data_IF_394214749517
#
_entry.id   IF_394214749517
#
_cell.length_a   1.000
_cell.length_b   1.000
_cell.length_c   1.000
_cell.angle_alpha   90.00
_cell.angle_beta   90.00
_cell.angle_gamma   90.00
#
_symmetry.space_group_name_H-M   'P 1'
#
loop_
_entity.id
_entity.type
_entity.pdbx_description
1 polymer ?
#
# COMPACT_ATOMS: atom_id res chain seq x y z
N UNK A 1 -6.16 10.98 -5.31
CA UNK A 1 -7.56 9.98 -4.89
C UNK A 1 -7.96 10.35 -3.48
N UNK A 2 -9.14 10.26 -3.37
CA UNK A 2 -9.90 10.93 -1.93
C UNK A 2 -10.42 9.73 -1.10
N UNK A 3 -10.31 9.39 -0.04
CA UNK A 3 -11.81 8.34 0.24
C UNK A 3 -12.05 8.59 1.73
N UNK A 4 -13.22 8.56 2.12
CA UNK A 4 -13.92 8.85 3.15
C UNK A 4 -15.06 7.59 4.04
N UNK A 5 -15.72 7.45 5.21
CA UNK A 5 -16.59 6.69 5.50
C UNK A 5 -15.57 5.84 6.67
N UNK A 6 -16.38 5.38 7.36
CA UNK A 6 -15.94 4.38 8.72
C UNK A 6 -14.99 5.22 9.41
N UNK A 7 -14.88 6.59 9.95
CA UNK A 7 -14.18 6.99 10.48
C UNK A 7 -12.76 7.71 9.67
N UNK A 8 -12.38 7.01 8.38
CA UNK A 8 -11.66 7.48 7.53
C UNK A 8 -11.92 8.77 6.77
N UNK A 9 -10.96 9.88 6.88
CA UNK A 9 -11.04 11.00 6.00
C UNK A 9 -9.56 10.96 5.30
N UNK A 10 -9.22 10.78 4.49
CA UNK A 10 -7.47 10.30 3.81
C UNK A 10 -7.63 11.11 2.27
N UNK A 11 -6.40 11.49 2.26
CA UNK A 11 -6.22 11.92 0.71
C UNK A 11 -4.93 11.62 0.05
N UNK A 12 -4.32 10.82 -0.67
CA UNK A 12 -3.25 10.70 -1.61
C UNK A 12 -2.81 10.87 -2.75
N UNK A 13 -2.51 11.12 -3.22
CA UNK A 13 -1.84 11.75 -4.34
C UNK A 13 -1.08 10.13 -5.40
N UNK A 14 -1.23 10.53 -6.59
CA UNK A 14 -0.74 9.69 -7.58
C UNK A 14 0.29 9.98 -8.32
N UNK A 15 1.63 9.42 -8.48
CA UNK A 15 2.78 9.94 -9.28
C UNK A 15 2.11 10.34 -10.77
N UNK A 16 2.77 11.09 -10.96
CA UNK A 16 2.53 11.85 -12.47
C UNK A 16 2.92 10.53 -13.60
N UNK A 17 1.90 9.85 -14.38
CA UNK A 17 2.19 9.61 -15.28
C UNK A 17 1.51 8.06 -14.83
N UNK A 18 1.24 7.76 -13.38
CA UNK A 18 0.79 6.56 -12.46
C UNK A 18 0.18 5.61 -13.91
N UNK A 19 -0.11 4.34 -13.80
CA UNK A 19 -0.75 3.65 -15.00
C UNK A 19 -1.93 2.40 -13.96
N UNK A 20 -2.91 2.38 -14.20
CA UNK A 20 -4.00 1.62 -13.63
C UNK A 20 -3.83 0.12 -13.93
N UNK A 21 -2.81 -0.61 -13.75
CA UNK A 21 -3.16 -1.95 -13.40
C UNK A 21 -4.32 -3.12 -12.77
N UNK A 22 -4.35 -4.07 -13.14
CA UNK A 22 -5.59 -5.00 -12.92
C UNK A 22 -4.89 -6.29 -13.64
N UNK A 23 -5.30 -7.79 -12.67
CA UNK A 23 -5.43 -8.86 -13.22
C UNK A 23 -4.16 -9.63 -13.72
N UNK A 24 -4.03 -8.82 -14.90
CA UNK A 24 -2.81 -9.25 -15.89
C UNK A 24 -1.88 -8.60 -16.02
N UNK A 25 -0.28 -8.79 -16.07
CA UNK A 25 0.65 -8.04 -16.16
C UNK A 25 1.52 -8.97 -17.14
N UNK A 26 2.10 -8.15 -17.89
CA UNK A 26 3.43 -8.91 -19.04
C UNK A 26 4.78 -8.39 -18.47
N UNK A 27 5.09 -9.45 -18.34
CA UNK A 27 7.11 -8.99 -18.34
C UNK A 27 8.12 -8.92 -19.04
N UNK A 28 8.97 -8.39 -18.74
CA UNK A 28 9.90 -7.35 -20.09
C UNK A 28 10.42 -8.21 -21.41
N UNK A 29 9.93 -9.62 -21.20
CA UNK A 29 10.46 -10.64 -22.29
C UNK A 29 9.16 -11.28 -23.19
N UNK A 30 7.82 -10.42 -22.88
CA UNK A 30 6.55 -10.01 -23.42
C UNK A 30 5.97 -11.19 -22.81
N UNK A 31 5.77 -12.30 -22.09
CA UNK A 31 4.98 -13.29 -21.41
C UNK A 31 3.74 -12.76 -20.54
N UNK A 32 2.84 -12.95 -21.07
CA UNK A 32 1.49 -12.55 -20.09
C UNK A 32 1.51 -13.54 -18.96
N UNK A 33 1.16 -12.82 -17.95
CA UNK A 33 0.78 -13.73 -16.66
C UNK A 33 -0.45 -13.16 -15.21
N UNK A 34 -0.92 -13.75 -14.67
CA UNK A 34 -1.87 -13.51 -13.99
C UNK A 34 -0.89 -13.61 -12.55
N UNK A 35 -0.46 -12.38 -11.77
CA UNK A 35 0.53 -13.27 -10.60
C UNK A 35 -0.54 -13.69 -9.41
N UNK A 36 -1.70 -13.22 -9.36
CA UNK A 36 -2.73 -13.39 -8.36
C UNK A 36 -3.75 -14.40 -8.70
N UNK A 37 -4.23 -15.33 -8.13
CA UNK A 37 -5.51 -15.87 -8.48
C UNK A 37 -6.23 -16.95 -6.82
N UNK A 38 -7.29 -15.75 -6.44
CA UNK A 38 -7.73 -14.78 -7.53
C UNK A 38 -7.47 -13.86 -7.32
N UNK A 39 -7.82 -12.72 -8.52
CA UNK A 39 -7.59 -11.32 -7.89
C UNK A 39 -9.06 -10.56 -8.53
N UNK A 40 -9.27 -9.53 -7.87
CA UNK A 40 -10.35 -8.50 -8.22
C UNK A 40 -9.84 -7.12 -7.97
N UNK A 41 -8.40 -6.86 -7.51
CA UNK A 41 -7.93 -5.80 -7.60
C UNK A 41 -7.38 -4.55 -8.82
N UNK A 42 -7.87 -3.49 -8.91
CA UNK A 42 -7.59 -2.37 -9.56
C UNK A 42 -6.63 -1.51 -8.73
N UNK A 43 -5.21 -1.40 -9.29
CA UNK A 43 -4.29 -0.41 -8.36
C UNK A 43 -3.56 0.41 -8.99
N UNK A 44 -2.73 1.14 -8.53
CA UNK A 44 -1.87 2.21 -9.20
C UNK A 44 -0.66 2.48 -8.35
N UNK A 45 0.29 3.58 -8.89
CA UNK A 45 1.09 3.85 -7.86
C UNK A 45 0.83 5.16 -7.31
N UNK A 46 1.05 5.20 -6.00
CA UNK A 46 0.85 6.27 -4.97
C UNK A 46 2.02 7.67 -5.11
N UNK A 47 2.22 8.68 -4.72
CA UNK A 47 3.10 9.43 -4.58
C UNK A 47 3.22 9.00 -3.19
N UNK A 48 3.67 8.56 -2.44
CA UNK A 48 4.52 8.58 -1.21
C UNK A 48 4.53 10.24 -0.67
N UNK A 49 5.14 11.26 -1.33
CA UNK A 49 5.04 12.57 -0.67
C UNK A 49 3.54 13.19 -0.31
N UNK A 50 3.04 12.88 -0.66
CA UNK A 50 1.82 13.15 -0.52
C UNK A 50 0.03 12.39 -0.50
N UNK A 51 0.68 12.67 1.10
CA UNK A 51 -0.60 11.65 1.80
C UNK A 51 -1.09 12.22 3.03
N UNK A 52 -2.15 12.77 2.84
CA UNK A 52 -3.13 13.84 4.35
C UNK A 52 -4.09 12.82 4.81
N UNK A 53 -4.17 13.28 5.84
CA UNK A 53 -5.40 12.58 6.50
C UNK A 53 -5.36 11.70 7.71
N UNK A 54 -6.45 10.65 8.08
CA UNK A 54 -6.59 9.64 8.87
C UNK A 54 -7.19 8.89 8.18
N UNK A 55 -6.72 7.46 8.09
CA UNK A 55 -7.17 6.27 7.34
C UNK A 55 -7.18 5.25 8.43
N UNK A 56 -8.16 4.24 8.57
CA UNK A 56 -8.66 2.87 9.41
C UNK A 56 -9.03 1.79 8.87
N UNK A 57 -8.42 0.77 9.44
CA UNK A 57 -8.45 -0.17 8.78
C UNK A 57 -9.82 -1.05 9.32
N UNK A 58 -10.43 -2.14 8.15
CA UNK A 58 -11.87 -2.70 8.42
C UNK A 58 -11.78 -3.82 8.79
N UNK A 59 -10.54 -4.64 8.43
CA UNK A 59 -10.25 -5.61 8.88
C UNK A 59 -8.67 -5.62 9.46
N UNK A 60 -8.54 -7.19 10.76
CA UNK A 60 -7.37 -7.17 11.54
C UNK A 60 -5.93 -7.03 10.40
N UNK A 61 -5.08 -6.26 10.56
CA UNK A 61 -3.59 -6.59 10.02
C UNK A 61 -2.86 -7.53 10.46
N UNK A 62 -2.40 -8.45 9.51
CA UNK A 62 -1.18 -9.57 10.25
C UNK A 62 0.27 -8.83 10.07
N UNK A 63 0.93 -8.43 11.12
CA UNK A 63 2.31 -8.24 10.93
C UNK A 63 3.25 -9.05 11.29
N UNK A 64 4.29 -9.84 10.83
CA UNK A 64 4.79 -10.46 10.95
C UNK A 64 4.56 -11.74 12.19
N UNK A 65 4.71 -11.89 13.19
CA UNK A 65 3.69 -12.68 14.25
C UNK A 65 2.80 -12.04 15.25
N UNK A 66 2.58 -11.01 14.65
CA UNK A 66 1.21 -10.06 15.50
C UNK A 66 0.06 -9.77 14.97
N UNK A 67 -1.03 -9.99 15.42
CA UNK A 67 -2.24 -9.47 14.99
C UNK A 67 -2.44 -8.23 14.97
N UNK A 68 -2.84 -7.31 14.59
CA UNK A 68 -2.91 -5.49 15.12
C UNK A 68 -4.85 -5.29 14.89
N UNK A 69 -5.49 -4.84 15.36
CA UNK A 69 -6.92 -4.42 15.37
C UNK A 69 -7.02 -3.22 15.46
N UNK A 70 -8.15 -2.98 15.07
CA UNK A 70 -8.48 -1.79 14.79
C UNK A 70 -7.69 -0.61 14.43
N UNK A 71 -6.73 -0.72 13.35
CA UNK A 71 -5.64 0.33 13.36
C UNK A 71 -6.30 1.33 12.63
N UNK A 72 -5.49 2.30 13.41
CA UNK A 72 -5.69 3.71 12.66
C UNK A 72 -4.45 4.37 12.63
N UNK A 73 -4.34 5.03 11.42
CA UNK A 73 -3.15 6.33 10.97
C UNK A 73 -3.43 7.28 10.61
N UNK A 74 -3.20 8.37 11.18
CA UNK A 74 -2.67 9.77 10.52
C UNK A 74 -1.58 9.72 10.06
N UNK A 75 -1.62 10.29 8.76
CA UNK A 75 -0.90 10.61 7.66
C UNK A 75 -0.47 12.22 7.61
N UNK A 76 0.54 13.11 7.49
CA UNK A 76 1.10 14.31 7.25
C UNK A 76 2.30 14.20 6.50
N UNK A 77 2.26 15.36 5.38
CA UNK A 77 3.03 15.85 4.40
C UNK A 77 3.73 13.73 3.86
N UNK A 78 2.79 13.10 3.77
CA UNK A 78 3.56 11.54 3.36
C UNK A 78 3.48 11.19 4.14
N UNK A 79 3.77 11.18 5.46
CA UNK A 79 4.32 10.30 6.84
C UNK A 79 3.34 10.15 7.61
N UNK A 80 3.52 8.75 8.50
CA UNK A 80 2.72 8.44 9.13
C UNK A 80 3.43 9.70 10.93
N UNK A 81 2.39 10.00 11.32
CA UNK A 81 2.67 11.00 12.56
C UNK A 81 1.76 10.83 13.61
N UNK A 82 0.90 9.63 13.45
CA UNK A 82 0.01 9.05 14.57
C UNK A 82 -0.32 7.60 14.49
N UNK A 83 -0.32 6.38 15.28
CA UNK A 83 -0.43 5.75 15.02
C UNK A 83 -1.49 4.87 16.22
N UNK A 84 -2.48 4.22 16.32
CA UNK A 84 -3.46 3.60 16.73
C UNK A 84 -4.08 2.60 16.93
N UNK A 85 -3.71 1.26 17.83
CA UNK A 85 -4.55 0.33 17.35
C UNK A 85 -5.18 -0.02 19.10
N UNK A 86 -6.10 -1.12 18.86
CA UNK A 86 -6.58 -1.78 20.01
C UNK A 86 -5.68 -2.89 20.47
N UNK A 87 -5.02 -3.56 19.75
CA UNK A 87 -3.74 -4.39 19.90
C UNK A 87 -3.14 -4.37 18.92
N UNK A 88 -1.52 -4.69 18.92
CA UNK A 88 -0.27 -4.65 18.31
C UNK A 88 0.46 -3.48 17.61
N UNK A 89 -0.18 -1.81 18.12
CA UNK A 89 0.10 -0.82 18.01
C UNK A 89 1.90 -0.59 18.13
N UNK A 90 2.60 -1.08 19.01
CA UNK A 90 3.97 -0.65 18.92
C UNK A 90 5.11 -1.77 17.60
N UNK A 91 4.33 -3.17 17.53
CA UNK A 91 5.04 -3.81 16.32
C UNK A 91 4.60 -2.85 14.98
N UNK A 92 3.74 -1.73 14.90
CA UNK A 92 3.37 -0.93 13.99
C UNK A 92 4.23 0.04 13.49
N UNK A 93 4.68 0.91 15.10
CA UNK A 93 5.69 1.72 15.21
C UNK A 93 7.02 0.70 14.91
N UNK A 94 7.58 -0.04 15.25
CA UNK A 94 8.30 -0.55 15.19
C UNK A 94 9.24 -0.96 13.69
N UNK A 95 7.86 -1.16 13.03
CA UNK A 95 8.40 -1.29 11.10
C UNK A 95 8.46 -0.21 11.17
N UNK A 96 7.49 0.53 11.32
CA UNK A 96 7.42 2.68 10.51
C UNK A 96 9.32 2.61 10.93
N UNK A 97 9.69 2.50 12.07
CA UNK A 97 10.95 2.64 12.44
C UNK A 97 12.25 2.14 11.61
N UNK A 98 12.07 1.27 11.50
CA UNK A 98 12.63 0.18 10.33
C UNK A 98 12.88 0.73 9.20
N UNK A 99 12.04 0.73 8.82
CA UNK A 99 11.72 1.65 7.56
C UNK A 99 12.19 3.12 7.16
N UNK A 100 11.79 4.02 8.42
CA UNK A 100 12.74 4.72 8.29
C UNK A 100 14.67 4.96 8.25
N UNK A 101 14.77 4.24 9.14
CA UNK A 101 15.75 3.64 9.66
C UNK A 101 16.95 3.04 8.05
N UNK A 102 15.94 2.38 6.95
CA UNK A 102 16.41 2.63 5.69
C UNK A 102 15.61 2.47 4.50
N UNK A 103 15.35 3.74 4.15
CA UNK A 103 14.82 4.05 2.96
C UNK A 103 15.94 3.33 2.18
N UNK A 104 14.99 2.59 0.86
CA UNK A 104 15.68 1.53 0.09
C UNK A 104 15.39 0.22 0.53
N UNK A 105 14.83 -0.10 1.57
CA UNK A 105 14.48 -1.76 2.15
C UNK A 105 13.05 -2.51 1.74
N UNK A 106 12.89 -2.33 0.03
CA UNK A 106 12.33 -3.46 -0.87
C UNK A 106 11.85 -4.39 0.13
N UNK A 107 10.74 -4.67 1.13
CA UNK A 107 9.29 -5.03 1.71
C UNK A 107 8.45 -5.18 1.33
N UNK A 108 8.23 -5.48 0.20
CA UNK A 108 6.56 -5.75 -0.08
C UNK A 108 5.87 -6.67 0.35
N UNK A 109 5.48 -6.17 1.73
CA UNK A 109 4.51 -6.59 2.82
C UNK A 109 3.34 -5.60 2.39
N UNK A 110 2.09 -6.12 1.69
CA UNK A 110 1.18 -5.22 1.73
C UNK A 110 0.61 -5.09 3.00
N UNK A 111 0.11 -4.30 3.42
CA UNK A 111 -0.10 -3.08 5.00
C UNK A 111 -1.22 -3.14 4.95
N UNK A 112 -2.14 -4.30 4.17
CA UNK A 112 -3.50 -4.60 4.02
C UNK A 112 -3.47 -6.11 4.30
N UNK A 113 -3.89 -7.09 5.34
CA UNK A 113 -3.69 -8.46 5.46
C UNK A 113 -3.61 -9.17 3.90
N UNK A 114 -3.19 -10.57 4.16
CA UNK A 114 -3.14 -11.27 2.86
C UNK A 114 -3.73 -11.35 1.83
N UNK A 115 -3.63 -11.75 1.03
CA UNK A 115 -3.71 -12.17 -0.99
C UNK A 115 -5.33 -11.83 -1.05
N UNK A 116 -5.52 -12.91 0.00
CA UNK A 116 -7.68 -12.74 0.03
C UNK A 116 -8.31 -11.54 0.42
N UNK A 117 -7.55 -10.93 1.36
CA UNK A 117 -8.49 -9.60 1.95
C UNK A 117 -8.16 -8.44 1.03
N UNK A 118 -6.68 -8.29 0.32
CA UNK A 118 -6.46 -7.34 -0.19
C UNK A 118 -7.60 -7.38 -1.13
N UNK A 119 -7.65 -8.24 -1.70
CA UNK A 119 -9.20 -8.68 -3.07
C UNK A 119 -10.02 -8.54 -2.43
N UNK A 120 -10.55 -8.40 -1.33
CA UNK A 120 -12.00 -8.52 -0.80
C UNK A 120 -12.32 -6.57 0.01
N UNK A 121 -11.10 -6.14 -0.44
CA UNK A 121 -11.26 -3.97 0.26
C UNK A 121 -9.94 -3.86 -0.25
N UNK A 122 -10.92 -2.42 -0.39
CA UNK A 122 -9.69 -1.72 -0.60
C UNK A 122 -8.28 -1.62 0.06
N UNK A 123 -7.63 -1.72 -0.38
CA UNK A 123 -6.20 -1.30 0.72
C UNK A 123 -5.23 -0.50 0.35
N UNK A 124 -4.47 -0.38 0.76
CA UNK A 124 -2.75 0.95 0.47
C UNK A 124 -2.27 0.02 1.05
N UNK A 125 -0.83 0.05 0.76
CA UNK A 125 0.72 -0.78 0.35
C UNK A 125 1.03 0.14 0.51
N UNK A 126 2.51 0.23 1.75
CA UNK A 126 3.66 1.00 1.35
C UNK A 126 4.96 0.12 0.53
N UNK A 127 4.87 0.54 -1.03
CA UNK A 127 5.68 -0.20 -1.60
C UNK A 127 6.84 0.87 -2.40
N UNK A 128 8.42 0.64 -2.82
CA UNK A 128 8.65 1.28 -2.77
C UNK A 128 8.98 0.72 -4.45
N UNK A 129 8.99 1.66 -5.60
CA UNK A 129 8.37 1.42 -6.75
C UNK A 129 9.97 1.81 -7.74
N UNK A 130 10.67 0.87 -7.34
CA UNK A 130 11.92 1.55 -8.62
C UNK A 130 12.05 1.23 -10.20
N UNK A 131 11.59 2.25 -10.57
CA UNK A 131 11.69 2.09 -12.45
C UNK A 131 10.87 1.13 -12.71
N UNK A 132 9.33 1.71 -13.13
CA UNK A 132 8.77 0.79 -14.21
C UNK A 132 8.90 1.42 -14.88
N UNK A 133 10.05 1.73 -16.08
CA UNK A 133 10.02 2.82 -17.35
C UNK A 133 9.54 1.42 -18.46
N UNK A 134 8.46 1.14 -18.73
CA UNK A 134 7.53 0.84 -20.15
C UNK A 134 8.55 1.50 -21.22
N UNK A 135 9.69 0.52 -21.29
CA UNK A 135 10.24 0.63 -23.14
C UNK A 135 9.22 1.41 -24.02
N UNK A 136 9.15 2.50 -23.95
CA UNK A 136 8.53 3.21 -25.42
C UNK A 136 9.59 2.58 -26.75
N UNK A 137 8.58 1.87 -27.46
CA UNK A 137 8.53 1.22 -28.82
C UNK A 137 8.89 2.76 -29.40
N UNK A 138 9.98 3.38 -29.62
CA UNK A 138 10.04 4.34 -30.74
C UNK A 138 10.23 3.95 -32.16
N UNK A 139 9.47 4.41 -33.44
CA UNK A 139 9.04 3.46 -34.29
C UNK A 139 9.78 2.58 -35.46
#
# INVERSE_FOLDING_TARGET
MRFRGGGTEFTIGLLPGAHWEWAQTETDWGLRHLPNLPTEEVFTTPDRRRAEGVVRATRPLGLSSTIVRDLELRFRDGRVVDVRATAGADAVRAQLQVDEARPGSARSRSSTATLFDENAASHVADVEVDGFEHGARRP
#
